data_IF_438207773727
#
_entry.id   IF_438207773727
#
_cell.length_a   1.000
_cell.length_b   1.000
_cell.length_c   1.000
_cell.angle_alpha   90.00
_cell.angle_beta   90.00
_cell.angle_gamma   90.00
#
_symmetry.space_group_name_H-M   'P 1'
#
loop_
_entity.id
_entity.type
_entity.pdbx_description
1 polymer ?
#
# COMPACT_ATOMS: atom_id res chain seq x y z
N UNK A 1 -4.84 10.72 12.93
CA UNK A 1 -4.88 9.89 11.82
C UNK A 1 -4.46 8.55 11.83
N UNK A 2 -4.85 7.11 11.61
CA UNK A 2 -4.10 6.18 11.30
C UNK A 2 -3.81 5.52 9.84
N UNK A 3 -2.85 4.85 9.46
CA UNK A 3 -2.08 4.65 8.53
C UNK A 3 -3.28 4.00 7.43
N UNK A 4 -3.90 3.09 8.14
CA UNK A 4 -5.22 2.31 7.85
C UNK A 4 -5.93 3.01 7.15
N UNK A 5 -6.54 4.11 7.80
CA UNK A 5 -7.12 5.09 7.33
C UNK A 5 -6.61 5.89 6.34
N UNK A 6 -5.27 6.38 6.00
CA UNK A 6 -4.69 6.76 5.00
C UNK A 6 -4.53 6.15 3.59
N UNK A 7 -4.09 4.92 3.80
CA UNK A 7 -4.33 3.79 2.46
C UNK A 7 -5.83 3.65 2.33
N UNK A 8 -6.72 3.64 3.03
CA UNK A 8 -8.05 4.16 2.10
C UNK A 8 -8.23 5.47 1.44
N UNK A 9 -7.62 6.72 2.01
CA UNK A 9 -8.08 7.83 0.62
C UNK A 9 -6.79 7.27 -0.01
N UNK A 10 -5.46 6.73 -0.16
CA UNK A 10 -5.05 6.91 -1.03
C UNK A 10 -6.11 5.84 -2.13
N UNK A 11 -6.26 4.90 -1.85
CA UNK A 11 -7.13 4.06 -2.81
C UNK A 11 -8.28 4.57 -3.24
N UNK A 12 -9.23 5.40 -2.59
CA UNK A 12 -10.31 6.35 -2.81
C UNK A 12 -9.93 7.34 -4.09
N UNK A 13 -8.83 8.10 -3.66
CA UNK A 13 -8.41 9.16 -4.57
C UNK A 13 -7.87 8.40 -6.16
N UNK A 14 -7.12 8.00 -5.88
CA UNK A 14 -6.58 6.55 -7.18
C UNK A 14 -7.67 6.17 -7.88
N UNK A 15 -9.10 5.49 -7.30
CA UNK A 15 -9.91 5.22 -8.11
C UNK A 15 -10.89 6.22 -8.53
N UNK A 16 -11.60 7.16 -7.44
CA UNK A 16 -11.63 8.38 -8.56
C UNK A 16 -11.27 9.19 -9.82
N UNK A 17 -9.60 9.45 -9.75
CA UNK A 17 -8.47 9.56 -10.43
C UNK A 17 -8.88 8.68 -12.07
N UNK A 18 -8.85 7.67 -11.33
CA UNK A 18 -8.90 6.60 -12.73
C UNK A 18 -10.27 6.72 -13.71
N UNK A 19 -11.68 7.02 -12.63
CA UNK A 19 -12.87 6.94 -13.08
C UNK A 19 -13.01 8.51 -14.01
N UNK A 20 -12.40 9.45 -13.14
CA UNK A 20 -12.64 10.73 -14.11
C UNK A 20 -11.66 10.70 -15.80
N UNK A 21 -10.55 10.30 -15.65
CA UNK A 21 -10.24 9.28 -17.00
C UNK A 21 -10.56 8.47 -17.86
N UNK A 22 -11.80 8.05 -17.37
CA UNK A 22 -12.57 7.13 -18.22
C UNK A 22 -11.50 5.81 -18.20
N UNK A 23 -11.16 4.97 -17.29
CA UNK A 23 -10.31 3.90 -17.35
C UNK A 23 -11.20 2.89 -17.09
N UNK A 24 -10.85 2.19 -18.20
CA UNK A 24 -11.73 0.46 -18.70
C UNK A 24 -11.60 -0.19 -17.70
N UNK A 25 -13.08 -0.84 -17.26
CA UNK A 25 -13.14 -1.96 -16.59
C UNK A 25 -13.12 -3.25 -16.36
N UNK A 26 -11.95 -3.47 -18.09
CA UNK A 26 -11.31 -4.73 -18.38
C UNK A 26 -9.79 -4.92 -17.84
N UNK A 27 -9.60 -3.39 -17.28
CA UNK A 27 -8.00 -3.28 -16.76
C UNK A 27 -8.45 -2.73 -14.77
N UNK A 28 -7.81 -4.07 -14.29
CA UNK A 28 -7.80 -3.53 -12.69
C UNK A 28 -6.59 -2.97 -12.52
N UNK A 29 -6.54 -3.13 -11.01
CA UNK A 29 -5.10 -2.01 -10.34
C UNK A 29 -4.64 -3.02 -9.27
N UNK A 30 -3.70 -3.90 -9.50
CA UNK A 30 -3.00 -4.51 -8.08
C UNK A 30 -1.97 -3.73 -7.26
N UNK A 31 -2.18 -3.31 -6.44
CA UNK A 31 -1.11 -2.48 -5.55
C UNK A 31 0.03 -3.63 -5.12
N UNK A 32 1.17 -3.36 -5.62
CA UNK A 32 2.34 -4.35 -5.02
C UNK A 32 3.20 -3.53 -4.38
N UNK A 33 2.90 -1.96 -4.01
CA UNK A 33 3.77 -1.55 -2.83
C UNK A 33 3.36 -0.42 -2.48
N UNK A 34 2.87 -0.21 -1.08
CA UNK A 34 2.89 1.68 -1.18
C UNK A 34 4.20 2.28 0.26
N UNK A 35 4.31 3.78 0.05
CA UNK A 35 5.47 3.88 0.49
C UNK A 35 4.78 5.21 1.74
N UNK A 36 4.84 6.02 2.61
CA UNK A 36 4.05 7.04 3.24
C UNK A 36 5.06 7.94 4.08
N UNK A 37 5.80 9.07 3.65
CA UNK A 37 6.27 9.72 4.36
C UNK A 37 5.77 10.56 5.71
N UNK A 38 5.63 10.96 6.47
CA UNK A 38 5.35 11.49 7.35
C UNK A 38 5.58 12.57 7.75
N UNK A 39 5.27 13.74 7.72
CA UNK A 39 6.04 15.15 7.99
C UNK A 39 5.22 15.86 9.52
N UNK A 40 3.92 15.27 9.24
CA UNK A 40 2.70 15.66 10.39
C UNK A 40 1.86 15.04 9.81
N UNK A 41 0.85 14.07 10.95
CA UNK A 41 -0.06 13.27 10.32
C UNK A 41 -1.10 14.27 11.37
N UNK A 42 -2.47 14.72 10.56
CA UNK A 42 -3.34 14.40 10.47
C UNK A 42 -4.44 14.52 11.88
N UNK A 43 -4.68 15.94 12.29
CA UNK A 43 -5.75 16.21 13.93
C UNK A 43 -6.74 15.43 13.51
N UNK A 44 -7.62 15.31 14.77
CA UNK A 44 -9.30 14.96 14.65
C UNK A 44 -9.52 16.08 13.80
N UNK A 45 -11.10 15.93 13.13
CA UNK A 45 -11.80 17.23 12.63
C UNK A 45 -10.54 18.28 11.44
N UNK A 46 -9.51 17.47 11.29
CA UNK A 46 -8.96 18.30 10.35
C UNK A 46 -9.33 18.19 8.78
N UNK A 47 -9.64 19.36 8.20
CA UNK A 47 -9.70 19.36 6.79
C UNK A 47 -8.75 19.10 5.70
N UNK A 48 -8.54 17.44 5.27
CA UNK A 48 -7.51 17.53 4.05
C UNK A 48 -7.58 17.81 3.05
N UNK A 49 -6.66 18.20 1.72
CA UNK A 49 -6.70 17.63 0.63
C UNK A 49 -5.86 17.04 0.02
N UNK A 50 -5.99 16.53 -0.63
CA UNK A 50 -5.38 14.89 -1.63
C UNK A 50 -4.64 15.36 -3.19
N UNK A 51 -4.24 15.47 -3.27
CA UNK A 51 -3.53 15.24 -4.62
C UNK A 51 -2.34 14.65 -4.93
N UNK A 52 -2.75 14.38 -6.53
CA UNK A 52 -2.55 12.48 -6.83
C UNK A 52 -2.44 12.96 -8.28
N UNK A 53 -0.91 12.18 -8.99
CA UNK A 53 -0.55 11.72 -10.09
C UNK A 53 0.40 10.82 -10.52
N UNK A 54 0.23 10.40 -11.49
CA UNK A 54 1.52 9.27 -12.19
C UNK A 54 2.65 9.79 -12.65
N UNK A 55 3.56 9.57 -11.38
CA UNK A 55 4.83 9.76 -11.01
C UNK A 55 5.82 9.14 -12.14
N UNK A 56 5.71 7.63 -12.08
CA UNK A 56 6.96 7.33 -13.12
C UNK A 56 6.09 5.81 -13.73
N UNK A 57 5.93 5.41 -15.09
CA UNK A 57 5.88 4.06 -15.28
C UNK A 57 6.71 3.72 -16.11
N UNK A 58 5.93 1.50 -16.26
CA UNK A 58 6.44 0.78 -17.11
C UNK A 58 5.55 0.46 -18.16
N UNK A 59 6.07 -0.59 -18.85
CA UNK A 59 4.67 -1.60 -19.86
C UNK A 59 3.20 -1.71 -19.08
N UNK A 60 3.49 -2.58 -17.88
CA UNK A 60 2.21 -2.99 -17.31
C UNK A 60 1.78 -2.44 -15.75
N UNK A 61 2.94 -1.59 -15.30
CA UNK A 61 2.81 -0.78 -14.10
C UNK A 61 3.29 0.45 -14.13
N UNK A 62 2.24 1.45 -13.08
CA UNK A 62 2.62 2.54 -12.49
C UNK A 62 2.53 3.29 -11.35
N UNK A 63 3.64 3.82 -11.59
CA UNK A 63 3.89 4.85 -9.83
C UNK A 63 3.20 6.11 -9.60
N UNK A 64 2.57 5.98 -8.39
CA UNK A 64 1.35 7.12 -8.24
C UNK A 64 2.30 7.78 -7.26
N UNK A 65 1.71 8.93 -7.04
CA UNK A 65 2.59 9.78 -5.94
C UNK A 65 0.80 10.45 -5.45
N UNK A 66 0.99 10.77 -4.60
CA UNK A 66 -0.38 11.06 -3.71
C UNK A 66 0.33 12.03 -2.73
N UNK A 67 0.13 13.10 -2.75
CA UNK A 67 0.13 14.77 -1.45
C UNK A 67 -1.10 14.73 -0.71
N UNK A 68 -0.64 14.54 1.27
CA UNK A 68 -2.23 15.08 1.69
C UNK A 68 -1.44 16.12 2.97
N UNK A 69 -2.60 17.35 2.37
CA UNK A 69 -2.59 18.32 2.87
C UNK A 69 -3.64 18.91 3.88
N UNK A 70 -2.94 19.43 5.12
CA UNK A 70 -4.10 19.70 5.67
C UNK A 70 -4.54 21.31 6.33
N UNK A 71 -5.14 21.75 6.58
CA UNK A 71 -5.65 23.22 7.20
C UNK A 71 -5.16 23.82 8.81
N UNK A 72 -4.87 22.54 9.34
CA UNK A 72 -4.11 22.35 10.76
C UNK A 72 -2.83 22.37 10.56
N UNK A 73 -2.21 21.73 9.01
CA UNK A 73 -0.36 21.53 8.89
C UNK A 73 0.15 20.05 8.91
N UNK A 74 -1.36 19.25 8.92
CA UNK A 74 -1.24 18.00 8.50
C UNK A 74 -0.29 17.85 6.67
N UNK A 75 0.98 16.92 6.66
CA UNK A 75 1.65 16.95 5.71
C UNK A 75 2.13 15.51 5.46
N UNK A 76 1.49 14.91 4.32
CA UNK A 76 2.34 13.39 4.27
C UNK A 76 2.07 13.35 2.33
N UNK A 77 3.31 12.28 2.22
CA UNK A 77 3.45 12.16 0.82
C UNK A 77 3.27 10.62 0.80
N UNK A 78 2.69 9.58 -0.19
CA UNK A 78 2.64 8.60 0.00
C UNK A 78 3.59 8.31 -2.01
N UNK A 79 3.75 7.16 -1.94
CA UNK A 79 3.93 6.75 -3.22
C UNK A 79 4.09 5.52 -3.55
N UNK A 80 3.35 4.70 -4.51
CA UNK A 80 2.28 3.47 -4.91
C UNK A 80 2.53 3.12 -5.88
N UNK A 81 3.32 1.87 -6.17
CA UNK A 81 3.36 1.07 -7.60
C UNK A 81 2.28 0.05 -7.59
N UNK A 82 1.41 0.25 -9.03
CA UNK A 82 0.50 -0.27 -9.05
C UNK A 82 0.32 -1.29 -10.23
N UNK A 83 0.04 -2.58 -10.70
CA UNK A 83 -0.02 -3.49 -12.08
C UNK A 83 -0.96 -3.02 -12.20
N UNK A 84 -1.05 -2.88 -13.96
CA UNK A 84 -2.57 -3.11 -14.44
C UNK A 84 -2.53 -4.82 -15.11
N UNK A 85 -3.94 -5.21 -14.46
CA UNK A 85 -4.32 -6.39 -14.86
C UNK A 85 -5.41 -6.53 -15.12
N UNK A 86 -5.30 -7.56 -16.43
CA UNK A 86 -6.88 -7.83 -17.27
C UNK A 86 -7.69 -8.53 -15.99
N UNK A 87 -9.20 -7.88 -16.07
CA UNK A 87 -9.80 -8.30 -14.73
C UNK A 87 -10.34 -9.97 -15.06
N UNK A 88 -10.46 -10.16 -16.70
CA UNK A 88 -11.19 -11.84 -16.43
C UNK A 88 -9.90 -12.71 -15.96
N UNK A 89 -8.62 -12.53 -16.97
CA UNK A 89 -7.48 -13.51 -16.48
C UNK A 89 -6.97 -13.47 -14.99
N UNK A 90 -6.82 -12.27 -14.36
CA UNK A 90 -6.14 -11.61 -12.98
C UNK A 90 -4.62 -11.78 -13.68
N UNK A 91 -4.02 -11.46 -14.92
CA UNK A 91 -2.85 -11.42 -15.53
C UNK A 91 -2.11 -10.55 -15.74
N UNK A 92 -0.76 -10.01 -15.51
CA UNK A 92 -0.59 -8.31 -16.05
C UNK A 92 -0.59 -8.22 -16.92
N UNK A 93 -1.37 -7.31 -17.83
CA UNK A 93 -1.49 -6.43 -18.97
C UNK A 93 -1.07 -5.22 -19.31
N UNK A 94 -0.63 -4.85 -20.32
CA UNK A 94 -0.37 -3.16 -20.62
C UNK A 94 -1.20 -2.39 -20.42
N UNK A 95 -0.55 -1.32 -20.14
CA UNK A 95 -1.10 0.31 -20.16
C UNK A 95 -2.08 0.67 -21.19
N UNK A 96 -1.45 0.82 -21.85
CA UNK A 96 -2.29 0.78 -23.30
C UNK A 96 -2.38 2.45 -23.47
N UNK A 97 -3.34 2.85 -25.03
CA UNK A 97 -3.36 4.16 -25.50
C UNK A 97 -4.44 5.64 -24.27
N UNK A 98 -4.97 4.53 -24.02
CA UNK A 98 -5.38 5.96 -22.57
C UNK A 98 -4.51 6.02 -21.66
N UNK A 99 -3.90 5.40 -21.30
CA UNK A 99 -2.57 5.89 -20.15
C UNK A 99 -1.58 6.81 -20.74
N UNK A 100 -1.29 6.25 -21.71
CA UNK A 100 -0.25 7.00 -22.57
C UNK A 100 -0.74 8.57 -23.11
N UNK A 101 -2.13 8.52 -22.93
CA UNK A 101 -2.57 10.33 -23.03
C UNK A 101 -2.82 10.89 -22.03
N UNK A 102 -3.68 9.85 -21.32
CA UNK A 102 -3.72 11.01 -20.09
C UNK A 102 -2.56 11.29 -18.74
N UNK A 103 -1.81 9.93 -18.41
CA UNK A 103 -1.16 9.92 -17.73
C UNK A 103 0.53 9.88 -17.62
N UNK A 104 1.02 9.01 -19.06
CA UNK A 104 2.42 9.22 -19.33
C UNK A 104 2.63 10.45 -19.84
N UNK A 105 2.32 11.70 -20.02
CA UNK A 105 2.83 13.49 -19.97
C UNK A 105 3.30 13.09 -18.08
N UNK A 106 2.57 13.11 -17.40
CA UNK A 106 3.15 13.45 -16.20
C UNK A 106 4.28 12.99 -15.10
N UNK A 107 4.63 11.53 -16.30
CA UNK A 107 6.10 10.85 -15.59
C UNK A 107 6.91 11.62 -16.01
N UNK A 108 7.28 12.67 -16.93
CA UNK A 108 8.25 12.81 -17.44
C UNK A 108 9.58 11.86 -18.06
N UNK A 109 8.78 11.07 -18.85
CA UNK A 109 9.97 10.08 -18.48
C UNK A 109 10.40 9.08 -18.39
N UNK A 110 9.92 9.62 -16.47
CA UNK A 110 10.65 8.36 -15.22
C UNK A 110 9.88 7.17 -15.26
N UNK A 111 11.20 6.34 -14.95
CA UNK A 111 10.86 4.60 -15.16
C UNK A 111 10.17 4.05 -13.64
N UNK A 112 9.37 3.65 -13.32
CA UNK A 112 8.82 2.42 -12.10
C UNK A 112 9.39 1.19 -12.00
N UNK A 113 9.80 0.91 -10.71
CA UNK A 113 10.34 -0.63 -10.84
C UNK A 113 9.62 -1.18 -9.75
N UNK A 114 8.96 -2.26 -10.36
CA UNK A 114 7.95 -2.89 -9.43
C UNK A 114 8.41 -4.29 -8.68
N UNK A 115 9.88 -4.23 -8.26
CA UNK A 115 10.67 -5.01 -7.50
C UNK A 115 10.55 -4.56 -6.41
N UNK A 116 10.31 -5.83 -5.12
CA UNK A 116 10.35 -5.95 -3.93
C UNK A 116 11.85 -5.73 -3.58
N UNK A 117 11.86 -5.04 -2.32
CA UNK A 117 13.44 -5.00 -2.08
C UNK A 117 13.46 -5.30 -0.25
N UNK A 118 12.04 -5.72 0.34
CA UNK A 118 12.06 -5.67 2.09
C UNK A 118 12.37 -6.93 2.01
N UNK A 119 13.65 -7.32 3.39
CA UNK A 119 14.02 -8.74 3.39
C UNK A 119 12.96 -9.33 4.37
N UNK A 120 13.14 -11.11 3.91
CA UNK A 120 12.58 -12.07 4.50
C UNK A 120 12.45 -12.01 6.02
N UNK A 121 11.57 -12.56 6.90
CA UNK A 121 11.28 -13.01 8.38
C UNK A 121 12.36 -13.59 8.75
N UNK A 122 13.01 -13.32 10.04
CA UNK A 122 14.22 -14.16 10.20
C UNK A 122 13.56 -15.35 10.71
N UNK A 123 13.79 -15.91 11.60
CA UNK A 123 13.38 -17.57 11.62
C UNK A 123 12.48 -17.11 13.36
N UNK A 124 13.95 -16.32 14.24
CA UNK A 124 13.24 -16.08 15.71
C UNK A 124 12.16 -15.18 14.91
N UNK A 125 11.80 -14.24 14.55
CA UNK A 125 10.46 -13.63 14.24
C UNK A 125 9.38 -14.30 13.33
N UNK A 126 9.40 -15.44 13.13
CA UNK A 126 8.50 -16.76 12.62
C UNK A 126 8.13 -17.49 13.88
N UNK A 127 9.05 -17.69 14.74
CA UNK A 127 8.81 -18.82 16.47
C UNK A 127 8.07 -17.85 17.09
N UNK A 128 8.11 -16.54 17.19
CA UNK A 128 7.67 -15.73 18.19
C UNK A 128 6.15 -14.94 17.24
N UNK A 129 5.91 -15.55 16.13
CA UNK A 129 4.32 -15.01 15.50
C UNK A 129 3.34 -14.86 16.28
N UNK A 130 2.41 -14.20 15.84
CA UNK A 130 0.78 -14.08 16.39
C UNK A 130 0.10 -13.98 15.95
N UNK A 131 -1.16 -15.03 16.28
CA UNK A 131 -2.07 -15.27 15.04
C UNK A 131 -2.49 -13.54 14.81
N UNK A 132 -3.05 -13.14 13.30
CA UNK A 132 -3.37 -12.48 13.14
C UNK A 132 -4.85 -12.66 12.48
N UNK A 133 -5.87 -12.85 12.76
CA UNK A 133 -7.09 -13.01 12.66
C UNK A 133 -7.96 -12.14 11.48
N UNK A 134 -8.43 -12.42 10.49
CA UNK A 134 -9.17 -11.77 9.46
C UNK A 134 -10.64 -12.37 9.04
N UNK A 135 -11.37 -11.09 8.56
CA UNK A 135 -12.72 -10.72 9.04
C UNK A 135 -13.42 -10.84 7.91
N UNK A 136 -14.72 -11.60 7.36
CA UNK A 136 -15.45 -11.13 5.80
C UNK A 136 -15.27 -9.56 6.11
N UNK A 137 -15.18 -8.58 6.64
CA UNK A 137 -15.35 -7.69 6.07
C UNK A 137 -13.92 -6.66 6.33
N UNK A 138 -13.01 -7.36 5.97
CA UNK A 138 -11.69 -7.10 5.43
C UNK A 138 -11.79 -7.61 3.80
N UNK A 139 -12.74 -8.50 3.43
CA UNK A 139 -11.98 -8.31 1.89
C UNK A 139 -12.58 -6.92 0.83
N UNK A 140 -12.59 -7.54 -0.48
CA UNK A 140 -12.81 -6.14 -1.14
C UNK A 140 -13.57 -6.78 -2.09
N UNK A 141 -14.05 -6.23 -3.21
CA UNK A 141 -14.64 -6.63 -3.98
C UNK A 141 -14.24 -8.13 -4.79
N UNK A 142 -12.86 -8.13 -4.59
CA UNK A 142 -12.56 -9.17 -5.64
C UNK A 142 -12.39 -10.60 -4.28
N UNK A 143 -13.32 -10.38 -3.30
CA UNK A 143 -12.92 -11.58 -2.15
C UNK A 143 -11.61 -11.55 -1.81
N UNK A 144 -10.43 -10.84 -2.41
CA UNK A 144 -9.25 -10.52 -1.80
C UNK A 144 -9.56 -9.65 -0.41
N UNK A 145 -8.03 -10.29 0.35
CA UNK A 145 -8.32 -9.38 1.94
C UNK A 145 -7.96 -7.50 1.36
N UNK A 146 -8.63 -6.32 1.42
CA UNK A 146 -8.52 -4.98 1.38
C UNK A 146 -6.83 -4.73 1.57
N UNK A 147 -6.09 -4.34 0.62
CA UNK A 147 -4.64 -3.78 0.91
C UNK A 147 -4.28 -2.84 2.37
N UNK A 148 -5.55 -1.88 2.70
CA UNK A 148 -5.64 -1.54 3.98
C UNK A 148 -5.22 -2.31 5.44
N UNK A 149 -6.25 -3.24 5.28
CA UNK A 149 -6.10 -4.59 5.87
C UNK A 149 -4.17 -4.49 6.87
N UNK A 150 -3.48 -4.88 5.74
CA UNK A 150 -1.89 -4.83 5.70
C UNK A 150 -1.24 -3.41 7.01
N UNK A 151 -1.96 -2.50 6.12
CA UNK A 151 -2.02 -1.47 7.43
C UNK A 151 -2.18 -1.25 8.63
N UNK A 152 -3.86 -1.97 8.85
CA UNK A 152 -4.31 -1.63 10.39
C UNK A 152 -2.97 -2.94 10.98
N UNK A 153 -3.03 -4.24 10.54
CA UNK A 153 -1.65 -4.79 11.03
C UNK A 153 -0.58 -3.92 11.41
N UNK A 154 -0.13 -2.63 10.89
CA UNK A 154 0.88 -1.64 11.23
C UNK A 154 0.33 -0.84 12.47
N UNK A 155 -0.46 -0.72 12.17
CA UNK A 155 -0.97 -0.14 13.24
C UNK A 155 -1.47 -0.71 14.51
N UNK A 156 -1.58 -1.73 14.55
CA UNK A 156 -1.72 -2.51 15.97
C UNK A 156 -0.79 -2.86 16.82
N UNK A 157 0.73 -2.95 15.75
CA UNK A 157 1.69 -3.34 16.21
C UNK A 157 2.38 -1.48 16.80
N UNK A 158 2.19 -0.45 16.00
CA UNK A 158 2.74 0.54 16.12
C UNK A 158 2.14 1.09 18.05
N UNK A 159 0.81 0.40 17.85
CA UNK A 159 -0.37 0.87 19.22
C UNK A 159 0.36 0.33 20.71
N UNK A 160 0.71 -0.82 19.97
CA UNK A 160 1.55 -2.10 21.33
C UNK A 160 2.95 -1.38 21.19
N UNK A 161 3.94 -0.74 20.63
CA UNK A 161 4.93 -0.17 21.09
C UNK A 161 5.29 1.20 21.12
N UNK A 162 3.87 2.12 21.20
CA UNK A 162 3.57 3.29 21.94
C UNK A 162 5.14 4.27 20.91
N UNK A 163 4.52 4.45 19.35
CA UNK A 163 5.57 5.41 18.58
C UNK A 163 4.81 5.53 17.20
N UNK A 164 4.79 6.37 16.82
CA UNK A 164 4.39 7.26 14.84
C UNK A 164 5.85 6.74 14.14
N UNK A 165 5.53 6.26 13.08
CA UNK A 165 6.71 6.43 12.08
C UNK A 165 6.85 7.80 11.30
N UNK A 166 7.88 8.00 11.03
CA UNK A 166 7.99 9.46 9.77
C UNK A 166 8.18 8.55 8.32
N UNK A 167 8.45 7.05 8.72
CA UNK A 167 8.22 6.35 6.90
C UNK A 167 7.71 5.37 7.52
N UNK A 168 6.39 4.94 6.79
CA UNK A 168 6.15 3.60 6.28
C UNK A 168 6.04 2.63 5.11
N UNK A 169 6.64 1.87 4.72
CA UNK A 169 6.64 1.03 3.74
C UNK A 169 5.75 -0.48 3.76
N UNK A 170 4.66 -0.62 2.85
CA UNK A 170 4.09 -2.06 2.88
C UNK A 170 4.73 -2.41 1.45
N UNK A 171 5.33 -3.64 1.59
CA UNK A 171 5.42 -4.46 0.37
C UNK A 171 3.96 -5.45 0.05
N UNK A 172 3.01 -5.66 -0.68
CA UNK A 172 2.60 -7.18 -1.08
C UNK A 172 2.88 -8.12 -2.01
N UNK A 173 3.09 -8.85 -1.47
CA UNK A 173 4.23 -10.40 -1.64
C UNK A 173 2.95 -11.16 -2.54
N UNK A 174 1.85 -11.27 -1.63
CA UNK A 174 0.96 -12.15 -2.70
C UNK A 174 -0.58 -11.69 -1.81
N UNK A 175 -2.00 -12.10 -3.10
CA UNK A 175 -2.84 -11.48 -2.50
C UNK A 175 -3.24 -12.39 -1.38
N UNK A 176 -4.04 -11.97 -0.49
CA UNK A 176 -4.58 -12.44 1.14
C UNK A 176 -6.09 -13.02 0.58
N UNK A 177 -6.35 -14.29 1.76
CA UNK A 177 -7.75 -14.55 1.25
C UNK A 177 -8.28 -15.34 2.92
N UNK A 178 -9.19 -14.99 3.13
CA UNK A 178 -9.70 -15.88 4.45
C UNK A 178 -8.76 -17.06 5.12
N UNK A 179 -9.06 -17.70 3.76
CA UNK A 179 -8.26 -19.40 4.04
C UNK A 179 -7.11 -19.04 4.62
N UNK A 180 -5.97 -18.09 4.45
CA UNK A 180 -4.53 -18.00 4.60
C UNK A 180 -4.61 -18.00 6.78
N UNK A 181 -5.56 -17.87 7.00
CA UNK A 181 -5.16 -17.76 8.54
C UNK A 181 -3.63 -17.44 9.18
N UNK A 182 -3.17 -15.58 8.48
CA UNK A 182 -2.13 -15.42 8.78
C UNK A 182 -1.82 -15.39 10.13
N UNK A 183 -0.54 -15.36 10.00
CA UNK A 183 0.22 -14.54 11.50
C UNK A 183 0.85 -13.17 11.43
N UNK A 184 1.39 -12.52 12.05
CA UNK A 184 2.26 -11.41 12.30
C UNK A 184 3.39 -11.67 13.01
N UNK A 185 4.37 -11.75 12.10
CA UNK A 185 5.49 -11.65 12.48
C UNK A 185 6.16 -10.29 12.47
N UNK A 186 7.39 -9.98 13.36
CA UNK A 186 8.01 -8.81 13.26
C UNK A 186 9.52 -8.58 14.33
N UNK A 187 10.36 -7.68 13.56
CA UNK A 187 11.96 -7.56 14.45
C UNK A 187 11.93 -6.65 14.85
N UNK A 188 12.44 -5.81 15.70
CA UNK A 188 12.65 -4.25 16.15
C UNK A 188 13.99 -4.28 15.60
N UNK A 189 14.63 -3.36 15.13
CA UNK A 189 15.69 -2.54 14.71
C UNK A 189 16.12 -1.33 15.44
N UNK A 190 17.51 -0.92 15.29
CA UNK A 190 17.64 0.40 15.29
C UNK A 190 17.07 1.25 14.69
N UNK A 191 16.37 2.12 14.99
CA UNK A 191 15.17 3.07 14.51
C UNK A 191 14.21 2.96 14.12
N UNK A 192 13.69 1.41 13.79
CA UNK A 192 12.46 0.85 13.02
C UNK A 192 12.04 -0.44 13.54
N UNK A 193 10.82 -0.83 12.70
CA UNK A 193 10.43 -2.07 13.19
C UNK A 193 9.89 -2.96 11.65
N UNK A 194 10.36 -3.83 11.43
CA UNK A 194 10.39 -5.15 10.42
C UNK A 194 8.81 -5.80 10.85
N UNK A 195 8.25 -5.69 9.49
CA UNK A 195 7.01 -6.73 9.83
C UNK A 195 6.31 -7.46 8.95
N UNK A 196 5.82 -8.90 9.23
CA UNK A 196 5.55 -9.61 7.80
C UNK A 196 4.33 -10.34 8.38
N UNK A 197 3.31 -9.95 7.21
CA UNK A 197 2.05 -11.13 7.32
C UNK A 197 2.52 -12.53 6.77
N UNK A 198 2.19 -13.75 7.48
CA UNK A 198 3.10 -15.06 6.81
C UNK A 198 1.73 -16.03 6.83
N UNK A 199 1.98 -16.88 5.95
CA UNK A 199 0.80 -18.04 6.33
C UNK A 199 1.40 -19.22 5.97
N UNK A 200 2.23 -20.36 7.10
CA UNK A 200 2.83 -21.38 6.55
C UNK A 200 4.29 -20.86 6.52
N UNK A 201 4.78 -21.25 5.29
CA UNK A 201 6.56 -20.86 4.78
C UNK A 201 6.05 -19.35 3.57
N UNK A 202 4.73 -19.27 3.15
CA UNK A 202 4.95 -17.77 2.65
C UNK A 202 4.44 -16.85 2.94
N UNK A 203 5.37 -15.51 2.85
CA UNK A 203 5.09 -14.06 3.13
C UNK A 203 4.38 -13.40 2.06
N UNK A 204 3.01 -13.38 3.21
CA UNK A 204 1.79 -12.64 2.18
C UNK A 204 1.96 -10.99 2.36
N UNK A 205 2.37 -10.40 3.29
CA UNK A 205 2.86 -8.90 2.95
C UNK A 205 3.97 -8.76 4.06
N UNK A 206 4.79 -7.70 3.64
CA UNK A 206 6.48 -6.86 4.36
C UNK A 206 5.95 -5.85 4.48
N UNK A 207 6.31 -5.15 5.59
CA UNK A 207 6.27 -3.85 6.24
C UNK A 207 7.79 -3.28 6.95
N UNK A 208 7.91 -2.15 6.41
CA UNK A 208 9.22 -1.87 7.19
C UNK A 208 8.56 0.14 7.73
N UNK A 209 9.11 -0.04 9.01
CA UNK A 209 8.52 1.41 9.51
C UNK A 209 10.07 2.33 10.15
N UNK A 210 10.26 3.45 10.05
CA UNK A 210 11.26 4.35 10.85
C UNK A 210 10.99 5.22 11.10
N UNK A 211 11.88 5.44 12.35
CA UNK A 211 11.49 6.84 13.15
C UNK A 211 12.52 7.73 12.86
N UNK A 212 12.99 7.90 11.90
CA UNK A 212 13.74 8.59 11.39
C UNK A 212 14.12 8.47 9.46
#
# INVERSE_FOLDING_TARGET
>A
MRLDAVARYLQDVAEDDANDAGWPKSIGWLLRRCAVNVHKFPALGERLRLETFCSASASKWAERTTTMTGDAGASLQACAIWIAVDTTSGRPTRLGELFERVYLPSTDGRRASVRLSLPSPPSQALAEARSWPLRSSDLDVWEHVNNAISWAAVEDELSRLDWLPVRAKVEHNEAITLADSPRLANEASDGGLDMWLVAGDRVLTSARLSRS
#
